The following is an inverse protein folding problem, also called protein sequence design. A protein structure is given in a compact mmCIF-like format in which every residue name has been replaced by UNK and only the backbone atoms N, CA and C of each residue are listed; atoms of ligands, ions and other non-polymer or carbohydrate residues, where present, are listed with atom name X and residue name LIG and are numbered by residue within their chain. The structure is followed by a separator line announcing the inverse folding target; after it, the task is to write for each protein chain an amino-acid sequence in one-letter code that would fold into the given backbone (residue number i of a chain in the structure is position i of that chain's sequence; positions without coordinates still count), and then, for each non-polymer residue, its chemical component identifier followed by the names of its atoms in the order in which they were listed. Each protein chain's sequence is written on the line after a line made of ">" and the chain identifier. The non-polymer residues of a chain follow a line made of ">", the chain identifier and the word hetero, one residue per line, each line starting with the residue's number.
data_IF_482231436675
#
_entry.id   IF_482231436675
#
_cell.length_a   1.000
_cell.length_b   1.000
_cell.length_c   1.000
_cell.angle_alpha   90.00
_cell.angle_beta   90.00
_cell.angle_gamma   90.00
#
_symmetry.space_group_name_H-M   'P 1'
#
loop_
_entity.id
_entity.type
_entity.pdbx_description
1 polymer ?
#
# COMPACT_ATOMS: atom_id res chain seq x y z
N UNK A 1 -7.87 -29.83 -10.78
CA UNK A 1 -7.48 -28.65 -11.52
C UNK A 1 -7.27 -27.73 -10.56
N UNK A 2 -6.40 -26.77 -10.98
CA UNK A 2 -6.32 -25.77 -9.67
C UNK A 2 -7.04 -25.20 -8.87
N UNK A 3 -6.83 -25.45 -7.37
CA UNK A 3 -7.79 -24.95 -6.32
C UNK A 3 -7.49 -23.29 -6.46
N UNK A 4 -8.18 -22.25 -7.07
CA UNK A 4 -8.46 -21.10 -7.04
C UNK A 4 -8.49 -20.63 -5.56
N UNK A 5 -7.85 -20.16 -4.55
CA UNK A 5 -7.93 -20.49 -3.20
C UNK A 5 -8.63 -18.45 -3.50
N UNK A 6 -10.16 -18.69 -3.13
CA UNK A 6 -11.21 -17.82 -3.04
C UNK A 6 -10.56 -16.95 -1.29
N UNK A 7 -9.91 -15.90 -1.03
CA UNK A 7 -9.76 -15.66 0.31
C UNK A 7 -11.10 -14.87 0.17
N UNK A 8 -11.64 -14.95 1.66
CA UNK A 8 -12.79 -14.48 2.13
C UNK A 8 -13.31 -12.97 1.77
N UNK A 9 -14.16 -12.69 0.85
CA UNK A 9 -14.26 -11.40 0.69
C UNK A 9 -15.09 -10.97 1.92
N UNK A 10 -14.94 -9.24 1.88
CA UNK A 10 -15.66 -8.49 2.93
C UNK A 10 -15.88 -8.23 4.33
N UNK A 11 -14.83 -7.97 4.81
CA UNK A 11 -14.45 -8.53 6.21
C UNK A 11 -13.88 -7.16 6.48
N UNK A 12 -13.98 -5.70 6.50
CA UNK A 12 -13.10 -4.73 6.21
C UNK A 12 -13.13 -3.91 4.53
N UNK A 13 -13.26 -2.66 4.89
CA UNK A 13 -13.42 -1.82 3.38
C UNK A 13 -12.59 -1.69 2.52
N UNK A 14 -12.11 -2.01 1.41
CA UNK A 14 -10.97 -1.65 0.60
C UNK A 14 -9.76 -1.46 0.44
N UNK A 15 -9.18 -2.31 1.46
CA UNK A 15 -7.37 -2.62 1.57
C UNK A 15 -7.15 -3.41 0.59
N UNK A 16 -7.06 -2.76 -0.82
CA UNK A 16 -6.98 -3.52 -2.17
C UNK A 16 -5.88 -2.39 -2.83
N UNK A 17 -4.98 -2.90 -3.34
CA UNK A 17 -3.81 -1.67 -4.08
C UNK A 17 -4.46 -1.54 -5.98
N UNK A 18 -4.23 -0.39 -5.64
CA UNK A 18 -4.45 0.21 -7.12
C UNK A 18 -3.92 -0.43 -8.01
N UNK A 19 -2.31 -0.44 -8.14
CA UNK A 19 -1.63 -0.83 -9.20
C UNK A 19 -1.61 -2.06 -9.00
N UNK A 20 -1.09 -3.31 -8.07
CA UNK A 20 -1.09 -4.68 -8.30
C UNK A 20 -1.98 -5.59 -7.60
N UNK A 21 -3.25 -4.81 -7.95
CA UNK A 21 -4.50 -5.42 -7.03
C UNK A 21 -4.55 -6.74 -6.09
N UNK A 22 -3.55 -6.69 -5.36
CA UNK A 22 -3.16 -7.48 -4.71
C UNK A 22 -4.05 -6.76 -3.11
N UNK A 23 -4.21 -7.68 -1.78
CA UNK A 23 -4.82 -7.12 -0.65
C UNK A 23 -3.53 -6.33 -0.38
N UNK A 24 -3.99 -5.83 0.66
CA UNK A 24 -2.46 -4.48 1.52
C UNK A 24 -2.88 -4.88 3.30
N UNK A 25 -1.56 -4.77 3.30
CA UNK A 25 -1.71 -4.97 4.96
C UNK A 25 -1.80 -3.61 6.01
N UNK A 26 -2.05 -3.66 6.93
CA UNK A 26 -2.02 -1.94 7.70
C UNK A 26 -0.33 -1.49 7.79
N UNK A 27 0.69 -2.28 8.36
CA UNK A 27 1.98 -2.12 7.37
C UNK A 27 2.91 -1.25 7.02
N UNK A 28 1.56 -2.04 5.69
CA UNK A 28 1.89 -1.33 4.22
C UNK A 28 0.93 -0.23 3.12
N UNK A 29 0.35 -0.11 4.09
CA UNK A 29 -1.15 1.00 3.58
C UNK A 29 -0.45 2.03 3.42
N UNK A 30 -0.50 2.42 2.24
CA UNK A 30 -0.23 3.73 1.85
C UNK A 30 -1.68 4.40 0.88
N UNK A 31 -2.38 5.51 1.25
CA UNK A 31 -3.61 6.40 1.06
C UNK A 31 -3.28 7.66 0.53
N UNK A 32 -3.45 7.58 -0.95
CA UNK A 32 -3.76 8.92 -1.94
C UNK A 32 -5.00 8.89 -2.59
N UNK A 33 -5.00 9.90 -3.06
CA UNK A 33 -6.99 10.40 -3.61
C UNK A 33 -7.96 9.43 -3.55
N UNK A 34 -8.44 8.62 -1.95
CA UNK A 34 -8.70 8.03 -2.00
C UNK A 34 -8.84 6.32 -2.12
N UNK A 35 -7.64 5.84 -2.91
CA UNK A 35 -7.25 4.65 -3.43
C UNK A 35 -5.98 4.50 -2.15
N UNK A 36 -5.70 3.01 -2.24
CA UNK A 36 -5.22 2.28 -1.33
C UNK A 36 -3.39 1.79 -2.35
N UNK A 37 -2.56 1.65 -1.68
CA UNK A 37 -1.31 0.91 -2.28
C UNK A 37 -0.24 0.31 -1.34
N UNK A 38 0.21 -0.93 -1.86
CA UNK A 38 1.51 -0.67 -0.81
C UNK A 38 2.65 0.24 -0.89
N UNK A 39 3.70 0.43 0.14
CA UNK A 39 4.68 1.12 0.46
C UNK A 39 5.77 0.47 -1.36
N UNK A 40 5.85 -0.49 -1.50
CA UNK A 40 6.45 -1.52 -2.19
C UNK A 40 6.21 -0.83 -3.80
N UNK A 41 4.43 -0.85 -3.84
CA UNK A 41 3.84 -0.30 -5.30
C UNK A 41 3.86 1.13 -5.72
N UNK A 42 4.32 2.09 -4.14
CA UNK A 42 4.17 3.28 -4.72
C UNK A 42 5.30 3.70 -4.87
N UNK A 43 5.61 3.74 -6.36
CA UNK A 43 6.85 4.25 -6.76
C UNK A 43 7.01 5.20 -7.68
N UNK A 44 8.04 5.74 -8.20
CA UNK A 44 7.81 6.60 -9.04
C UNK A 44 8.11 5.75 -10.49
N UNK A 45 7.45 6.19 -11.52
CA UNK A 45 7.82 5.23 -12.80
C UNK A 45 9.04 5.37 -13.55
N UNK A 46 9.15 6.85 -13.66
CA UNK A 46 10.50 7.13 -14.53
C UNK A 46 12.03 7.15 -13.94
N UNK A 47 11.77 6.76 -12.68
CA UNK A 47 13.12 6.97 -11.96
C UNK A 47 12.97 5.26 -10.86
N UNK A 48 12.08 4.54 -11.03
CA UNK A 48 12.05 3.68 -10.04
C UNK A 48 11.61 3.69 -8.40
N UNK A 49 11.64 4.66 -8.04
CA UNK A 49 12.31 5.15 -6.44
C UNK A 49 10.75 4.75 -5.57
N UNK A 50 10.75 4.41 -4.78
CA UNK A 50 9.71 4.18 -3.66
C UNK A 50 9.28 5.85 -3.28
N UNK A 51 8.31 6.49 -3.62
CA UNK A 51 7.70 7.54 -3.25
C UNK A 51 7.53 7.62 -1.31
N UNK A 52 8.10 7.38 -0.74
CA UNK A 52 7.81 7.28 1.11
C UNK A 52 7.44 8.91 0.79
N UNK A 53 6.29 8.70 1.36
CA UNK A 53 5.61 10.03 2.35
C UNK A 53 6.45 9.85 3.62
N UNK A 54 7.92 10.55 3.61
CA UNK A 54 8.31 10.97 4.92
C UNK A 54 7.21 11.30 6.23
N UNK A 55 8.30 10.07 7.05
CA UNK A 55 7.45 10.35 8.69
C UNK A 55 7.85 12.11 8.90
N UNK A 56 7.19 12.94 9.60
CA UNK A 56 8.02 13.64 10.30
C UNK A 56 8.76 13.66 11.81
N UNK A 57 9.94 13.12 11.26
CA UNK A 57 11.34 13.84 11.93
C UNK A 57 11.26 15.09 12.69
N UNK A 58 10.85 15.32 14.23
CA UNK A 58 10.64 16.22 14.53
C UNK A 58 11.59 15.65 15.83
N UNK A 59 13.22 15.68 15.06
CA UNK A 59 14.65 15.48 16.29
C UNK A 59 14.20 17.06 17.43
N UNK A 60 13.95 16.21 18.66
CA UNK A 60 14.02 17.37 19.53
C UNK A 60 15.45 17.29 20.45
N UNK A 61 16.53 18.07 19.95
CA UNK A 61 17.58 18.31 20.13
C UNK A 61 17.16 18.61 21.68
N UNK A 62 18.53 18.19 22.23
CA UNK A 62 18.59 18.66 23.81
C UNK A 62 19.87 19.67 24.25
#
# INVERSE_FOLDING_TARGET
>A
GSLRKEFPQNIGGSDVCFFCRKRVYVMERLSAEGKFFHRSCFKCDYCGTTLRLSSYAFDVED
#
